data_IF_150093518215
#
_entry.id   IF_150093518215
#
_cell.length_a   1.000
_cell.length_b   1.000
_cell.length_c   1.000
_cell.angle_alpha   90.00
_cell.angle_beta   90.00
_cell.angle_gamma   90.00
#
_symmetry.space_group_name_H-M   'P 1'
#
loop_
_entity.id
_entity.type
_entity.pdbx_description
1 polymer ?
#
# COMPACT_ATOMS: atom_id res chain seq x y z
N UNK A 1 17.32 27.00 4.88
CA UNK A 1 17.13 25.80 5.15
C UNK A 1 16.49 25.94 6.35
N UNK A 2 14.93 24.94 6.09
CA UNK A 2 13.91 24.82 7.11
C UNK A 2 14.75 23.65 8.04
N UNK A 3 15.67 23.84 9.21
CA UNK A 3 15.15 22.15 10.02
C UNK A 3 14.15 21.67 9.97
N UNK A 4 14.26 20.29 9.50
CA UNK A 4 12.97 19.79 9.69
C UNK A 4 13.16 19.25 10.85
N UNK A 5 11.96 19.64 11.90
CA UNK A 5 11.83 18.65 13.42
C UNK A 5 11.94 17.40 12.67
N UNK A 6 12.97 15.93 13.26
CA UNK A 6 13.05 14.96 13.22
C UNK A 6 11.88 14.59 14.18
N UNK A 7 11.00 14.08 13.97
CA UNK A 7 9.74 13.61 14.66
C UNK A 7 9.79 13.65 16.24
N UNK A 8 11.63 13.27 16.73
CA UNK A 8 11.73 12.59 17.87
C UNK A 8 11.44 14.32 18.66
N UNK A 9 11.38 15.56 17.87
CA UNK A 9 11.39 16.98 18.97
C UNK A 9 10.02 16.63 20.40
N UNK A 10 8.90 15.82 19.86
CA UNK A 10 8.40 15.21 20.61
C UNK A 10 8.64 14.11 21.97
N UNK A 11 9.93 13.71 21.86
CA UNK A 11 10.04 12.39 22.77
C UNK A 11 10.60 13.04 24.34
N UNK A 12 11.36 14.41 24.02
CA UNK A 12 11.50 15.15 25.16
C UNK A 12 10.86 16.51 26.38
N UNK A 13 9.43 15.86 25.95
CA UNK A 13 9.16 16.36 27.33
C UNK A 13 9.07 16.02 28.45
N UNK A 14 10.54 16.18 29.25
CA UNK A 14 10.56 15.94 30.53
C UNK A 14 10.35 16.38 31.54
N UNK A 15 9.05 17.07 31.81
CA UNK A 15 8.17 16.88 32.46
C UNK A 15 6.70 16.39 32.62
N UNK A 16 6.84 15.21 32.22
CA UNK A 16 5.45 14.10 31.70
C UNK A 16 5.01 13.32 32.73
N UNK A 17 3.91 13.58 33.36
CA UNK A 17 3.85 12.67 34.45
C UNK A 17 4.01 11.51 34.35
N UNK A 18 4.70 10.55 35.10
CA UNK A 18 5.45 9.14 35.05
C UNK A 18 3.67 8.28 35.24
N UNK A 19 3.33 7.50 34.29
CA UNK A 19 1.79 6.99 34.12
C UNK A 19 2.37 5.64 34.95
N UNK A 20 1.50 5.40 35.88
CA UNK A 20 1.78 4.42 36.50
C UNK A 20 1.90 2.78 35.38
N UNK A 21 2.53 1.87 35.74
CA UNK A 21 3.18 1.05 34.82
C UNK A 21 1.81 -0.21 34.61
N UNK A 22 0.40 -0.19 35.37
CA UNK A 22 -0.62 -0.84 35.10
C UNK A 22 -1.41 -0.09 33.73
N UNK A 23 -1.54 1.79 33.72
CA UNK A 23 -1.35 1.88 32.48
C UNK A 23 -0.96 2.37 31.69
N UNK A 24 0.31 2.29 31.65
CA UNK A 24 1.21 2.10 30.22
C UNK A 24 1.03 0.70 29.92
N UNK A 25 1.07 -0.34 30.85
CA UNK A 25 0.41 -1.66 30.25
C UNK A 25 -0.26 -1.97 29.57
N UNK A 26 -1.91 -1.53 29.94
CA UNK A 26 -3.28 -1.18 29.01
C UNK A 26 -3.22 -0.42 27.85
N UNK A 27 -2.42 0.77 27.97
CA UNK A 27 -1.78 1.58 26.89
C UNK A 27 -1.05 1.06 25.68
N UNK A 28 -0.64 -0.27 25.92
CA UNK A 28 0.46 -1.09 24.90
C UNK A 28 -0.78 -2.15 24.57
N UNK A 29 -1.17 -2.67 25.33
CA UNK A 29 -2.11 -3.76 24.73
C UNK A 29 -3.22 -3.07 23.53
N UNK A 30 -4.13 -1.89 24.00
CA UNK A 30 -4.93 -0.93 22.86
C UNK A 30 -4.04 -0.96 21.65
N UNK A 31 -2.92 -0.77 21.62
CA UNK A 31 -2.06 -0.40 20.43
C UNK A 31 -1.53 -1.40 19.92
N UNK A 32 -1.29 -2.49 20.80
CA UNK A 32 -1.17 -4.12 20.00
C UNK A 32 -2.17 -4.60 18.95
N UNK A 33 -3.70 -4.08 19.79
CA UNK A 33 -5.20 -4.64 19.40
C UNK A 33 -5.55 -3.75 17.97
N UNK A 34 -5.28 -2.05 17.65
CA UNK A 34 -4.78 -1.42 16.89
C UNK A 34 -4.25 -1.98 15.68
N UNK A 35 -2.95 -2.58 15.96
CA UNK A 35 -1.85 -2.76 15.16
C UNK A 35 -2.57 -4.35 14.27
N UNK A 36 -2.69 -5.53 15.16
CA UNK A 36 -3.71 -6.75 14.65
C UNK A 36 -4.65 -6.30 13.84
N UNK A 37 -6.05 -5.48 14.15
CA UNK A 37 -6.89 -4.80 13.82
C UNK A 37 -6.65 -4.27 12.22
N UNK A 38 -5.75 -3.45 12.10
CA UNK A 38 -5.38 -3.09 10.63
C UNK A 38 -4.33 -4.17 10.00
N UNK A 39 -4.10 -4.69 10.35
CA UNK A 39 -2.83 -5.48 9.71
C UNK A 39 -3.84 -6.74 9.35
N UNK A 40 -5.07 -6.97 9.87
CA UNK A 40 -6.03 -7.91 9.40
C UNK A 40 -6.39 -7.43 8.47
N UNK A 41 -7.31 -6.24 8.18
CA UNK A 41 -7.85 -5.37 7.28
C UNK A 41 -6.78 -5.54 5.56
N UNK A 42 -5.14 -5.05 5.99
CA UNK A 42 -4.27 -5.12 4.98
C UNK A 42 -4.29 -6.47 4.20
N UNK A 43 -4.50 -7.37 5.31
CA UNK A 43 -4.66 -8.51 4.54
C UNK A 43 -5.96 -8.96 3.87
N UNK A 44 -7.62 -8.60 4.13
CA UNK A 44 -8.35 -8.60 3.61
C UNK A 44 -8.60 -8.06 1.64
N UNK A 45 -7.73 -6.71 2.05
CA UNK A 45 -7.99 -5.98 1.12
C UNK A 45 -6.78 -6.54 0.06
N UNK A 46 -5.94 -7.19 -0.01
CA UNK A 46 -4.88 -8.03 -0.92
C UNK A 46 -5.87 -8.97 -1.37
N UNK A 47 -6.61 -10.45 -0.15
CA UNK A 47 -7.48 -11.09 -1.18
C UNK A 47 -7.94 -10.65 -1.59
N UNK A 48 -8.79 -9.55 -1.86
CA UNK A 48 -10.02 -8.91 -2.23
C UNK A 48 -9.48 -8.60 -3.85
N UNK A 49 -8.68 -8.14 -3.73
CA UNK A 49 -7.49 -7.33 -5.14
C UNK A 49 -7.09 -8.43 -5.46
N UNK A 50 -6.83 -10.00 -5.18
CA UNK A 50 -6.48 -10.73 -6.00
C UNK A 50 -8.00 -11.96 -6.94
N UNK A 51 -9.18 -11.73 -5.71
CA UNK A 51 -9.91 -12.68 -6.15
C UNK A 51 -11.03 -11.66 -7.15
N UNK A 52 -11.03 -10.08 -7.30
CA UNK A 52 -11.28 -9.61 -8.26
C UNK A 52 -10.62 -9.66 -9.15
N UNK A 53 -9.03 -9.53 -9.73
CA UNK A 53 -8.28 -9.86 -10.85
C UNK A 53 -8.96 -10.86 -11.27
N UNK A 54 -8.90 -12.45 -10.71
CA UNK A 54 -9.07 -13.32 -10.76
C UNK A 54 -10.42 -13.61 -11.53
N UNK A 55 -11.79 -12.98 -10.87
CA UNK A 55 -12.79 -13.19 -11.57
C UNK A 55 -13.16 -11.97 -12.61
N UNK A 56 -12.05 -11.18 -13.08
CA UNK A 56 -12.31 -10.38 -14.34
C UNK A 56 -11.70 -11.25 -15.15
N UNK A 57 -10.36 -11.61 -15.09
CA UNK A 57 -9.90 -12.72 -15.94
C UNK A 57 -10.79 -14.04 -16.01
N UNK A 58 -11.06 -13.97 -15.53
CA UNK A 58 -12.03 -15.88 -15.56
C UNK A 58 -13.44 -15.29 -16.67
N UNK A 59 -14.01 -13.85 -16.40
CA UNK A 59 -15.34 -13.00 -17.22
C UNK A 59 -14.39 -13.09 -18.61
N UNK A 60 -13.55 -12.07 -18.81
CA UNK A 60 -12.65 -12.16 -20.10
C UNK A 60 -12.37 -13.44 -21.15
N UNK A 61 -12.22 -14.31 -20.16
CA UNK A 61 -11.72 -16.01 -20.63
C UNK A 61 -13.12 -16.62 -21.06
N UNK A 62 -14.13 -16.46 -20.03
CA UNK A 62 -15.69 -16.62 -20.55
C UNK A 62 -15.86 -16.28 -21.56
N UNK A 63 -15.83 -14.93 -22.12
CA UNK A 63 -16.05 -14.01 -23.22
C UNK A 63 -15.62 -14.80 -24.40
N UNK A 64 -14.21 -14.66 -24.34
CA UNK A 64 -13.37 -15.38 -25.57
C UNK A 64 -13.84 -16.78 -26.13
N UNK A 65 -14.20 -17.55 -25.15
CA UNK A 65 -14.40 -18.71 -25.16
C UNK A 65 -15.96 -19.48 -25.83
N UNK A 66 -16.92 -18.36 -25.31
CA UNK A 66 -18.44 -18.35 -25.41
C UNK A 66 -18.50 -18.11 -27.06
N UNK A 67 -19.31 -18.96 -27.36
CA UNK A 67 -20.56 -17.99 -28.89
C UNK A 67 -21.23 -17.09 -28.70
N UNK A 68 -21.19 -15.79 -27.63
CA UNK A 68 -21.70 -15.32 -26.90
C UNK A 68 -22.72 -14.53 -28.20
N UNK A 69 -24.14 -14.72 -28.75
CA UNK A 69 -24.84 -14.32 -29.28
C UNK A 69 -25.03 -12.85 -28.62
N UNK A 70 -24.30 -11.71 -28.33
CA UNK A 70 -24.83 -10.81 -27.61
C UNK A 70 -24.77 -9.29 -28.73
N UNK A 71 -25.76 -8.35 -28.30
CA UNK A 71 -26.14 -7.47 -29.22
C UNK A 71 -24.57 -6.47 -29.38
N UNK A 72 -24.08 -6.66 -27.87
CA UNK A 72 -22.98 -5.90 -27.99
C UNK A 72 -21.66 -6.25 -28.45
N UNK A 73 -20.93 -6.05 -29.13
CA UNK A 73 -19.50 -6.36 -29.59
C UNK A 73 -19.05 -7.16 -28.37
N UNK A 74 -18.37 -8.50 -28.74
CA UNK A 74 -17.27 -8.70 -27.39
C UNK A 74 -15.94 -8.42 -27.15
N UNK A 75 -15.38 -7.51 -28.42
CA UNK A 75 -14.64 -6.77 -27.99
C UNK A 75 -15.01 -5.37 -26.73
N UNK A 76 -15.86 -4.99 -27.33
CA UNK A 76 -16.18 -4.04 -25.96
C UNK A 76 -16.47 -4.07 -24.47
N UNK A 77 -17.36 -5.46 -25.02
CA UNK A 77 -17.44 -6.05 -23.58
C UNK A 77 -15.95 -6.44 -22.91
N UNK A 78 -15.34 -7.24 -23.58
CA UNK A 78 -13.82 -7.22 -23.13
C UNK A 78 -13.20 -6.08 -22.67
N UNK A 79 -13.16 -5.34 -23.16
CA UNK A 79 -12.62 -3.88 -22.57
C UNK A 79 -13.13 -3.06 -22.15
N UNK A 80 -14.20 -2.96 -21.80
CA UNK A 80 -15.32 -2.39 -20.24
C UNK A 80 -14.68 -3.31 -19.19
N UNK A 81 -14.68 -4.58 -19.04
CA UNK A 81 -14.29 -5.46 -17.92
C UNK A 81 -13.05 -4.91 -17.64
N UNK A 82 -12.21 -5.00 -18.58
CA UNK A 82 -10.24 -4.62 -18.36
C UNK A 82 -10.63 -3.21 -18.07
N UNK A 83 -11.29 -2.56 -18.44
CA UNK A 83 -11.26 -1.02 -17.75
C UNK A 83 -11.89 -0.82 -16.41
N UNK A 84 -13.23 -1.01 -16.00
CA UNK A 84 -13.59 -1.46 -14.81
C UNK A 84 -12.96 -2.21 -13.63
N UNK A 85 -12.33 -3.40 -14.41
CA UNK A 85 -11.38 -4.54 -13.44
C UNK A 85 -9.98 -3.13 -12.71
N UNK A 86 -9.44 -2.62 -13.96
CA UNK A 86 -8.33 -1.89 -13.53
C UNK A 86 -8.56 -0.74 -12.35
N UNK A 87 -9.63 -0.24 -12.83
CA UNK A 87 -10.23 0.93 -11.71
C UNK A 87 -10.71 0.55 -10.51
N UNK A 88 -11.34 -0.89 -10.27
CA UNK A 88 -11.36 -1.41 -8.97
C UNK A 88 -10.20 -1.76 -8.73
N UNK A 89 -9.15 -2.38 -8.79
CA UNK A 89 -7.73 -2.80 -8.49
C UNK A 89 -7.22 -1.28 -8.07
N UNK A 90 -6.97 -0.35 -8.67
CA UNK A 90 -6.71 1.12 -8.18
C UNK A 90 -7.72 1.75 -7.36
N UNK A 91 -8.83 1.51 -7.25
CA UNK A 91 -9.02 2.03 -5.83
C UNK A 91 -9.00 1.09 -4.78
N UNK A 92 -8.56 -0.39 -4.77
CA UNK A 92 -8.48 -0.97 -2.99
C UNK A 92 -7.13 -0.92 -3.10
N UNK A 93 -5.87 -0.54 -3.92
CA UNK A 93 -4.44 -0.05 -3.64
C UNK A 93 -4.69 0.97 -3.29
N UNK A 94 -5.38 2.48 -3.50
CA UNK A 94 -5.74 3.66 -2.68
C UNK A 94 -5.84 3.25 -1.31
N UNK A 95 -6.76 2.47 -0.97
CA UNK A 95 -7.16 2.11 0.30
C UNK A 95 -6.29 1.38 1.24
N UNK A 96 -6.02 0.38 0.54
CA UNK A 96 -4.90 -0.29 1.38
C UNK A 96 -3.34 0.14 1.70
N UNK A 97 -2.56 1.12 0.85
CA UNK A 97 -1.45 1.83 1.20
C UNK A 97 -1.42 3.37 1.28
N UNK A 98 -2.93 3.68 1.06
CA UNK A 98 -3.13 5.31 2.01
C UNK A 98 -3.93 5.57 2.88
N UNK A 99 -4.48 4.54 3.25
CA UNK A 99 -5.92 4.79 4.25
C UNK A 99 -4.72 3.50 5.36
N UNK A 100 -4.95 2.21 5.09
CA UNK A 100 -4.71 1.48 5.96
C UNK A 100 -3.16 1.03 6.55
N UNK A 101 -2.67 1.27 5.65
CA UNK A 101 -1.20 0.95 5.88
C UNK A 101 -0.47 2.39 6.70
N UNK A 102 -1.18 3.89 7.04
CA UNK A 102 -0.71 4.79 6.91
C UNK A 102 -1.31 4.59 8.83
N UNK A 103 -2.41 4.54 8.68
CA UNK A 103 -3.02 4.00 10.52
C UNK A 103 -1.93 2.84 10.69
N UNK A 104 -1.96 1.65 10.43
CA UNK A 104 -0.83 0.47 11.30
C UNK A 104 0.27 1.92 11.60
N UNK A 105 0.72 2.18 10.17
CA UNK A 105 1.89 2.82 10.96
C UNK A 105 2.01 4.08 11.81
N UNK A 106 1.15 4.48 11.67
CA UNK A 106 0.57 5.47 13.27
C UNK A 106 0.36 5.02 14.35
N UNK A 107 -0.23 3.90 14.42
CA UNK A 107 0.39 3.12 15.75
C UNK A 107 1.27 2.35 15.80
N UNK A 108 1.80 1.80 15.30
CA UNK A 108 3.44 1.14 15.27
C UNK A 108 4.30 2.09 15.71
N UNK A 109 3.85 3.98 15.25
CA UNK A 109 4.75 4.40 15.88
C UNK A 109 4.59 4.74 17.10
N UNK A 110 3.60 5.07 17.62
CA UNK A 110 3.17 5.50 19.19
C UNK A 110 3.52 3.84 19.94
N UNK A 111 3.97 2.67 19.45
CA UNK A 111 4.23 1.69 20.15
C UNK A 111 5.81 2.14 20.30
N UNK A 112 6.65 2.52 19.57
CA UNK A 112 7.80 2.48 19.60
C UNK A 112 8.18 3.90 20.07
N UNK A 113 7.26 4.58 20.47
CA UNK A 113 7.28 6.02 21.49
C UNK A 113 7.50 5.29 23.08
N UNK A 114 6.65 4.64 23.49
CA UNK A 114 6.37 4.11 24.94
C UNK A 114 7.58 3.00 25.10
N UNK A 115 7.87 2.07 23.87
CA UNK A 115 9.16 1.29 23.84
C UNK A 115 10.53 2.08 24.85
N UNK A 116 10.39 3.06 24.11
CA UNK A 116 11.68 4.49 24.02
C UNK A 116 11.42 5.31 25.36
N UNK A 117 10.28 5.54 25.41
CA UNK A 117 10.28 6.04 27.09
C UNK A 117 10.45 5.52 28.22
N UNK A 118 9.79 4.40 28.61
CA UNK A 118 9.44 3.73 29.36
C UNK A 118 10.84 2.15 29.00
N UNK A 119 11.79 2.70 30.02
CA UNK A 119 12.97 1.48 29.38
C UNK A 119 12.83 0.20 30.21
N UNK A 120 12.34 -0.26 31.26
CA UNK A 120 11.31 -1.29 31.71
C UNK A 120 10.65 -2.33 30.76
N UNK A 121 10.12 -1.76 29.54
CA UNK A 121 9.47 -2.14 28.77
C UNK A 121 9.96 -3.42 27.44
N UNK A 122 10.00 -4.24 26.87
CA UNK A 122 10.00 -4.84 26.15
C UNK A 122 10.96 -4.41 24.67
N UNK A 123 11.74 -4.10 24.21
CA UNK A 123 11.76 -3.64 22.77
C UNK A 123 11.08 -3.97 21.25
N UNK A 124 10.36 -4.71 21.44
CA UNK A 124 9.76 -5.34 20.33
C UNK A 124 9.61 -4.93 18.92
N UNK A 125 8.98 -4.03 18.66
CA UNK A 125 8.74 -3.01 17.81
C UNK A 125 10.38 -2.11 17.22
N UNK A 126 10.89 -2.01 18.04
CA UNK A 126 12.08 -1.19 17.94
C UNK A 126 13.02 -2.44 17.36
N UNK A 127 13.39 -3.32 17.51
CA UNK A 127 13.74 -4.70 17.37
C UNK A 127 13.06 -5.04 15.99
N UNK A 128 12.38 -5.22 15.74
CA UNK A 128 11.21 -5.47 14.53
C UNK A 128 11.63 -4.77 13.41
N UNK A 129 11.85 -2.81 13.84
CA UNK A 129 11.94 -2.22 12.64
C UNK A 129 13.49 -2.20 12.35
N UNK A 130 14.45 -2.69 12.95
CA UNK A 130 16.36 -2.17 13.28
C UNK A 130 16.45 -3.84 12.49
N UNK A 131 15.75 -4.89 12.77
CA UNK A 131 15.91 -6.16 12.02
C UNK A 131 15.36 -6.52 10.67
N UNK A 132 13.82 -5.72 10.66
CA UNK A 132 13.77 -5.59 9.13
C UNK A 132 13.58 -4.66 8.45
N UNK A 133 14.48 -4.98 7.08
CA UNK A 133 14.78 -4.20 6.06
C UNK A 133 13.76 -2.84 5.64
N UNK A 134 13.41 -1.76 6.33
CA UNK A 134 12.47 -1.40 6.13
C UNK A 134 12.12 -0.39 4.84
N UNK A 135 11.26 -1.45 4.22
CA UNK A 135 10.25 -0.88 3.57
C UNK A 135 10.79 -1.83 2.17
N UNK A 136 10.77 -3.33 2.07
CA UNK A 136 10.64 -4.19 1.37
C UNK A 136 9.20 -4.59 1.10
N UNK A 137 8.17 -4.86 1.94
CA UNK A 137 7.30 -5.41 2.21
C UNK A 137 6.00 -4.21 1.14
N UNK A 138 6.63 -3.03 1.55
CA UNK A 138 5.15 -1.67 0.94
C UNK A 138 5.81 -1.91 -0.91
N UNK A 139 6.83 -1.93 -1.13
CA UNK A 139 7.42 -2.42 -2.71
C UNK A 139 6.96 -3.41 -3.22
N UNK A 140 7.40 -4.35 -2.71
CA UNK A 140 6.45 -5.77 -2.94
C UNK A 140 5.06 -5.66 -3.35
N UNK A 141 4.49 -5.26 -2.17
CA UNK A 141 2.81 -4.53 -2.67
C UNK A 141 2.48 -3.66 -3.21
N UNK A 142 3.13 -2.98 -3.45
CA UNK A 142 2.63 -1.83 -4.41
C UNK A 142 3.39 -2.46 -5.69
N UNK A 143 4.55 -3.28 -6.99
CA UNK A 143 4.57 -3.86 -7.61
C UNK A 143 3.42 -4.85 -8.32
N UNK A 144 2.71 -5.71 -6.95
CA UNK A 144 1.53 -6.46 -7.35
C UNK A 144 0.45 -5.80 -7.83
N UNK A 145 -0.12 -4.36 -7.03
CA UNK A 145 -0.97 -3.59 -7.45
C UNK A 145 -0.22 -2.87 -8.98
N UNK A 146 0.50 -3.05 -9.33
CA UNK A 146 0.97 -2.06 -10.44
C UNK A 146 1.20 -2.93 -11.64
N UNK A 147 1.68 -4.39 -11.18
CA UNK A 147 1.26 -5.10 -12.15
C UNK A 147 0.17 -5.63 -12.81
N UNK A 148 -1.24 -6.23 -11.83
CA UNK A 148 -2.02 -6.39 -12.08
C UNK A 148 -2.65 -5.47 -12.53
N UNK A 149 -2.74 -3.99 -12.45
CA UNK A 149 -3.49 -2.60 -12.78
C UNK A 149 -3.10 -2.82 -14.34
N UNK A 150 -1.83 -2.96 -14.73
CA UNK A 150 -1.34 -2.49 -16.17
C UNK A 150 -1.57 -4.00 -16.79
N UNK A 151 -1.76 -5.05 -16.61
CA UNK A 151 -2.32 -6.39 -17.10
C UNK A 151 -3.65 -6.04 -17.74
N UNK A 152 -4.45 -5.79 -16.82
CA UNK A 152 -6.00 -5.81 -17.01
C UNK A 152 -6.26 -4.50 -17.87
N UNK A 153 -5.26 -3.39 -17.77
CA UNK A 153 -5.96 -2.17 -18.44
C UNK A 153 -4.90 -2.44 -20.19
N UNK A 154 -3.81 -3.47 -20.04
CA UNK A 154 -3.71 -3.64 -21.32
C UNK A 154 -4.31 -4.37 -22.13
N UNK A 155 -4.90 -5.36 -21.22
CA UNK A 155 -5.67 -6.08 -22.31
C UNK A 155 -6.93 -5.46 -22.64
N UNK A 156 -7.31 -4.14 -22.08
CA UNK A 156 -8.80 -3.64 -21.97
C UNK A 156 -8.51 -2.57 -23.37
N UNK A 157 -7.15 -1.82 -23.31
CA UNK A 157 -6.65 -1.24 -23.91
C UNK A 157 -6.95 -1.47 -25.43
N UNK A 158 -6.21 -3.17 -25.63
CA UNK A 158 -5.58 -3.76 -26.75
C UNK A 158 -6.98 -4.19 -27.66
N UNK A 159 -7.89 -4.55 -26.51
CA UNK A 159 -9.57 -4.91 -27.15
C UNK A 159 -10.12 -3.49 -27.66
N UNK A 160 -9.81 -2.01 -26.67
CA UNK A 160 -10.48 -1.16 -27.98
C UNK A 160 -9.97 -0.79 -29.19
N UNK A 161 -8.82 -1.08 -28.71
CA UNK A 161 -8.10 -0.58 -30.36
C UNK A 161 -8.50 -1.35 -31.96
N UNK A 162 -8.94 -2.79 -31.22
CA UNK A 162 -9.09 -3.71 -32.55
C UNK A 162 -10.58 -3.41 -32.60
N UNK A 163 -11.42 -2.42 -31.86
CA UNK A 163 -12.53 -2.38 -32.10
C UNK A 163 -13.24 -1.17 -33.09
N UNK A 164 -12.19 -0.21 -32.98
CA UNK A 164 -12.39 0.61 -34.16
C UNK A 164 -11.26 0.58 -35.38
N UNK A 165 -12.04 1.08 -36.29
CA UNK A 165 -11.60 0.89 -37.49
C UNK A 165 -10.79 2.13 -38.45
N UNK A 166 -10.98 3.26 -37.34
CA UNK A 166 -10.66 4.21 -37.56
C UNK A 166 -8.66 4.39 -36.81
N UNK A 167 -8.25 5.06 -37.44
CA UNK A 167 -6.97 5.87 -36.38
C UNK A 167 -6.64 6.51 -35.78
N UNK A 168 -7.88 7.65 -35.53
CA UNK A 168 -8.06 8.62 -34.45
C UNK A 168 -8.17 7.97 -33.05
N UNK A 169 -9.36 7.34 -32.84
CA UNK A 169 -9.78 6.82 -31.47
C UNK A 169 -9.04 5.71 -31.69
N UNK A 170 -8.26 5.27 -32.26
CA UNK A 170 -7.00 3.79 -31.72
C UNK A 170 -5.80 4.64 -31.15
N UNK A 171 -5.38 5.99 -31.70
CA UNK A 171 -4.86 6.95 -30.98
C UNK A 171 -5.02 7.26 -29.89
N UNK A 172 -6.16 7.82 -29.81
CA UNK A 172 -6.68 8.66 -28.16
C UNK A 172 -6.76 7.43 -27.18
N UNK A 173 -7.39 5.87 -27.26
CA UNK A 173 -7.32 4.94 -26.27
C UNK A 173 -5.68 4.69 -26.15
N UNK A 174 -4.49 4.33 -27.34
CA UNK A 174 -3.48 4.46 -26.74
C UNK A 174 -2.59 5.47 -26.02
N UNK A 175 -2.92 7.10 -26.20
CA UNK A 175 -2.38 7.89 -25.59
C UNK A 175 -3.20 7.82 -24.13
N UNK A 176 -4.24 7.62 -23.92
CA UNK A 176 -5.34 7.40 -22.36
C UNK A 176 -4.43 6.54 -21.70
N UNK A 177 -4.48 5.05 -22.28
CA UNK A 177 -3.69 4.11 -21.59
C UNK A 177 -2.10 4.54 -21.24
N UNK A 178 -1.45 5.34 -21.83
CA UNK A 178 0.29 5.35 -21.79
C UNK A 178 -0.01 6.85 -20.41
N UNK A 179 -0.79 7.76 -20.80
CA UNK A 179 -1.19 8.56 -19.83
C UNK A 179 -1.49 7.74 -18.11
N UNK A 180 -2.33 7.35 -18.55
CA UNK A 180 -3.01 6.21 -17.08
C UNK A 180 -1.88 5.57 -16.53
N UNK A 181 -0.96 4.96 -17.33
CA UNK A 181 -0.05 3.78 -17.00
C UNK A 181 0.88 4.98 -16.40
N UNK A 182 1.71 5.75 -16.88
CA UNK A 182 2.51 7.03 -16.24
C UNK A 182 2.07 7.35 -15.03
N UNK A 183 0.97 7.99 -14.52
CA UNK A 183 0.35 8.21 -14.04
C UNK A 183 0.15 7.62 -12.43
N UNK A 184 -0.23 5.93 -12.84
CA UNK A 184 0.06 5.04 -12.05
C UNK A 184 1.54 4.86 -11.42
N UNK A 185 2.45 4.62 -12.11
CA UNK A 185 3.93 4.60 -11.93
C UNK A 185 4.15 5.76 -11.26
N UNK A 186 4.08 7.02 -11.47
CA UNK A 186 4.47 8.53 -11.01
C UNK A 186 3.89 8.38 -9.58
N UNK A 187 2.80 7.67 -9.11
CA UNK A 187 1.98 7.52 -7.84
C UNK A 187 2.49 6.73 -6.85
N UNK A 188 3.23 5.47 -7.92
CA UNK A 188 3.71 4.94 -6.91
C UNK A 188 5.13 5.11 -6.68
N UNK A 189 5.95 5.68 -7.33
CA UNK A 189 7.42 6.29 -7.00
C UNK A 189 7.18 6.90 -6.13
N UNK A 190 6.01 7.94 -5.94
CA UNK A 190 5.86 9.16 -5.08
C UNK A 190 5.52 8.37 -3.47
N UNK A 191 4.96 7.02 -3.65
CA UNK A 191 3.97 6.20 -2.50
C UNK A 191 4.90 5.57 -2.12
N UNK A 192 6.33 5.15 -2.66
CA UNK A 192 7.02 3.92 -2.37
C UNK A 192 8.42 4.83 -0.84
N UNK A 193 8.30 5.62 -0.71
CA UNK A 193 9.28 6.17 0.25
C UNK A 193 8.96 7.00 1.43
N UNK A 194 8.85 5.90 2.75
CA UNK A 194 8.63 7.07 3.87
C UNK A 194 10.57 7.06 4.37
N UNK A 195 10.83 7.87 3.61
CA UNK A 195 12.40 8.13 4.42
C UNK A 195 12.70 8.69 5.61
N UNK A 196 11.43 8.53 6.48
CA UNK A 196 11.70 9.20 7.78
C UNK A 196 11.16 8.05 8.59
N UNK A 197 11.15 6.72 7.94
CA UNK A 197 11.42 5.71 8.92
C UNK A 197 12.46 4.99 8.85
N UNK A 198 12.95 4.72 7.81
CA UNK A 198 14.51 4.64 7.54
C UNK A 198 15.44 5.79 8.12
N UNK A 199 14.96 6.69 8.23
CA UNK A 199 16.19 7.69 8.93
C UNK A 199 16.02 7.24 10.59
N UNK A 200 15.03 6.88 11.18
CA UNK A 200 14.39 6.81 12.10
C UNK A 200 14.83 5.34 12.42
N UNK A 201 14.92 4.38 11.87
CA UNK A 201 15.22 2.94 12.01
C UNK A 201 17.22 3.21 12.23
N UNK A 202 17.87 4.02 11.39
CA UNK A 202 19.02 4.14 11.17
C UNK A 202 19.64 4.54 12.15
N UNK A 203 18.98 6.09 12.87
CA UNK A 203 18.65 6.51 14.45
C UNK A 203 18.81 5.70 15.73
N UNK A 204 17.79 4.69 15.43
CA UNK A 204 17.81 4.10 16.98
C UNK A 204 18.78 2.76 16.55
N UNK A 205 19.29 2.48 15.25
CA UNK A 205 20.40 1.70 15.17
C UNK A 205 21.47 2.18 16.31
N UNK A 206 22.11 3.52 15.60
CA UNK A 206 23.42 4.02 15.94
C UNK A 206 23.38 3.95 17.70
N UNK A 207 21.85 4.67 18.33
CA UNK A 207 21.34 4.92 19.28
C UNK A 207 21.80 3.28 20.03
N UNK A 208 21.66 2.66 20.10
CA UNK A 208 21.42 0.96 20.54
C UNK A 208 22.34 0.51 20.49
N UNK A 209 23.22 0.03 19.31
CA UNK A 209 23.90 -0.48 18.79
C UNK A 209 25.65 -0.10 19.85
N UNK A 210 26.03 1.18 20.34
CA UNK A 210 26.38 1.64 21.26
C UNK A 210 26.32 1.26 22.90
N UNK A 211 24.92 0.54 22.85
CA UNK A 211 25.04 0.60 24.32
C UNK A 211 24.93 -0.80 24.82
N UNK A 212 25.66 -1.54 23.47
CA UNK A 212 25.49 -3.21 23.87
C UNK A 212 26.91 -3.68 24.74
N UNK A 213 27.30 -4.00 25.71
CA UNK A 213 28.30 -4.18 26.54
C UNK A 213 28.64 -5.53 25.67
#
# INVERSE_FOLDING_TARGET
>A
MNSRSTGLDFVSAPDAPQLDAEKVLKLIDQISEQERHFNGIETQYRLLASTWLLASLGAIGYILQGDLTTVVDKKILIGSIGLVANIGIYLLWLLDIKVYHRLLHSAFKQGIYLEIKYDWLPRTRIDMLIGHQAGDVTRSTSLYYVCSTTLLGLIGAISFVFNFNETLPRLLVIIAFVILSVIQISFMIRSGVSSTTRLLADELRAKYETRAP
#
